data_IF_681824190349
#
_entry.id   IF_681824190349
#
_cell.length_a   1.000
_cell.length_b   1.000
_cell.length_c   1.000
_cell.angle_alpha   90.00
_cell.angle_beta   90.00
_cell.angle_gamma   90.00
#
_symmetry.space_group_name_H-M   'P 1'
#
loop_
_entity.id
_entity.type
_entity.pdbx_description
1 polymer ?
#
# COMPACT_ATOMS: atom_id res chain seq x y z
N UNK A 1 -6.60 12.14 -25.57
CA UNK A 1 -6.32 11.23 -24.58
C UNK A 1 -5.64 9.74 -25.38
N UNK A 2 -4.36 9.12 -25.80
CA UNK A 2 -3.93 7.54 -26.66
C UNK A 2 -4.24 6.74 -25.10
N UNK A 3 -4.36 5.35 -25.84
CA UNK A 3 -4.26 4.25 -24.90
C UNK A 3 -3.22 4.33 -23.72
N UNK A 4 -2.17 4.84 -24.15
CA UNK A 4 -0.72 5.05 -23.43
C UNK A 4 -1.06 6.32 -22.47
N UNK A 5 -1.50 7.18 -22.86
CA UNK A 5 -2.16 7.90 -21.49
C UNK A 5 -2.99 7.61 -20.69
N UNK A 6 -3.95 6.85 -20.99
CA UNK A 6 -5.17 6.07 -20.22
C UNK A 6 -4.64 5.36 -19.38
N UNK A 7 -3.69 4.59 -19.98
CA UNK A 7 -3.13 3.56 -18.84
C UNK A 7 -2.14 3.92 -17.76
N UNK A 8 -1.03 4.91 -18.14
CA UNK A 8 -0.43 5.43 -17.05
C UNK A 8 -1.54 6.34 -16.50
N UNK A 9 -2.59 7.14 -16.89
CA UNK A 9 -3.24 7.60 -15.38
C UNK A 9 -4.12 6.63 -14.83
N UNK A 10 -4.48 5.46 -15.30
CA UNK A 10 -4.80 4.30 -14.62
C UNK A 10 -4.02 3.30 -13.58
N UNK A 11 -2.72 3.36 -13.85
CA UNK A 11 -1.86 2.93 -13.45
C UNK A 11 -1.48 3.96 -11.72
N UNK A 12 -1.51 4.54 -11.89
CA UNK A 12 -1.31 5.95 -11.11
C UNK A 12 -2.29 6.08 -10.24
N UNK A 13 -3.50 5.98 -10.52
CA UNK A 13 -4.92 5.44 -9.81
C UNK A 13 -4.66 4.31 -9.11
N UNK A 14 -4.53 3.44 -9.58
CA UNK A 14 -3.86 1.87 -8.90
C UNK A 14 -3.27 1.79 -7.75
N UNK A 15 -2.19 2.74 -7.72
CA UNK A 15 -1.22 2.70 -7.23
C UNK A 15 -1.54 3.57 -5.52
N UNK A 16 -1.95 4.65 -5.90
CA UNK A 16 -2.96 5.58 -5.08
C UNK A 16 -3.35 4.59 -4.24
N UNK A 17 -4.88 3.80 -4.61
CA UNK A 17 -5.59 2.79 -3.98
C UNK A 17 -4.55 1.60 -3.62
N UNK A 18 -3.78 1.43 -3.67
CA UNK A 18 -2.71 0.05 -3.29
C UNK A 18 -1.93 1.00 -1.90
N UNK A 19 -1.67 1.84 -2.11
CA UNK A 19 -1.24 2.86 -0.75
C UNK A 19 -2.23 3.05 0.29
N UNK A 20 -3.73 3.06 -0.46
CA UNK A 20 -4.22 3.81 0.81
C UNK A 20 -4.79 2.35 2.00
N UNK A 21 -5.17 1.31 1.17
CA UNK A 21 -5.25 0.16 1.09
C UNK A 21 -3.81 -1.04 2.66
N UNK A 22 -2.76 -0.26 1.84
CA UNK A 22 -1.78 -1.02 2.74
C UNK A 22 -1.63 0.21 3.89
N UNK A 23 -1.70 1.46 3.95
CA UNK A 23 -1.79 2.27 5.33
C UNK A 23 -2.99 1.95 6.14
N UNK A 24 -4.00 1.57 5.51
CA UNK A 24 -5.21 1.03 6.47
C UNK A 24 -4.97 0.12 7.04
N UNK A 25 -4.04 -0.87 6.73
CA UNK A 25 -3.85 -1.92 7.04
C UNK A 25 -2.76 -1.94 8.07
N UNK A 26 -1.38 -1.36 7.76
CA UNK A 26 -0.72 -0.76 8.97
C UNK A 26 -1.44 0.09 10.32
N UNK A 27 -2.24 0.67 9.68
CA UNK A 27 -3.49 1.32 11.16
C UNK A 27 -4.16 0.14 11.92
N UNK A 28 -5.00 -0.77 11.26
CA UNK A 28 -5.50 -1.67 12.22
C UNK A 28 -4.46 -3.05 12.56
N UNK A 29 -3.00 -2.65 12.21
CA UNK A 29 -2.51 -3.66 12.63
C UNK A 29 -1.84 -2.89 14.20
N UNK A 30 -1.27 -1.38 13.96
CA UNK A 30 -0.94 -1.22 14.82
C UNK A 30 -2.64 -0.69 16.17
N UNK A 31 -2.97 -0.74 15.80
CA UNK A 31 -4.76 -0.88 16.85
C UNK A 31 -4.83 -2.36 17.40
N UNK A 32 -4.30 -3.17 16.78
CA UNK A 32 -4.22 -4.87 17.32
C UNK A 32 -2.77 -4.76 18.09
N UNK A 33 -2.73 -3.88 19.08
CA UNK A 33 -1.38 -3.59 19.80
C UNK A 33 -0.10 -3.75 19.24
N UNK A 34 0.28 -2.94 17.86
CA UNK A 34 1.10 -3.31 17.28
C UNK A 34 1.49 -4.91 17.20
N UNK A 35 0.56 -5.79 16.24
CA UNK A 35 1.07 -7.10 16.31
C UNK A 35 1.60 -7.30 15.88
N UNK A 36 3.40 -7.91 16.46
CA UNK A 36 4.49 -7.71 16.09
C UNK A 36 4.84 -9.22 14.74
N UNK A 37 3.92 -10.18 14.74
CA UNK A 37 4.01 -11.15 13.60
C UNK A 37 3.54 -9.99 12.39
N UNK A 38 2.18 -9.43 12.70
CA UNK A 38 1.59 -8.74 11.27
C UNK A 38 2.66 -7.80 10.55
N UNK A 39 2.96 -7.04 12.18
CA UNK A 39 3.37 -5.43 10.90
C UNK A 39 4.94 -6.39 10.40
N UNK A 40 5.72 -6.86 10.63
CA UNK A 40 6.90 -7.34 9.89
C UNK A 40 6.34 -8.14 8.43
N UNK A 41 5.38 -8.18 8.30
CA UNK A 41 5.12 -8.99 6.61
C UNK A 41 4.44 -7.29 5.48
N UNK A 42 4.06 -6.56 6.21
CA UNK A 42 4.10 -5.79 4.83
C UNK A 42 5.26 -4.61 4.89
N UNK A 43 5.87 -4.53 5.57
CA UNK A 43 7.14 -3.90 4.91
C UNK A 43 8.38 -4.78 4.30
N UNK A 44 9.11 -3.71 2.92
CA UNK A 44 9.46 -4.83 2.37
C UNK A 44 10.97 -4.96 3.25
N UNK A 45 11.86 -5.83 2.66
CA UNK A 45 12.76 -6.39 3.27
C UNK A 45 13.94 -5.55 3.68
N UNK A 46 14.41 -4.49 2.88
CA UNK A 46 14.89 -3.31 3.19
C UNK A 46 14.07 -2.22 3.27
N UNK A 47 13.38 -2.35 4.19
CA UNK A 47 12.99 -0.70 4.93
C UNK A 47 13.93 -0.48 6.08
N UNK A 48 13.53 0.80 5.80
CA UNK A 48 14.59 1.79 6.98
C UNK A 48 13.26 2.04 8.19
#
# INVERSE_FOLDING_TARGET
>A
MDNVELAKQITVLQDIEAIKKLKAEYCDICDDDHNQDRIVTIFVRDGI
#
